data_IF_090575349905
#
_entry.id   IF_090575349905
#
_cell.length_a   1.000
_cell.length_b   1.000
_cell.length_c   1.000
_cell.angle_alpha   90.00
_cell.angle_beta   90.00
_cell.angle_gamma   90.00
#
_symmetry.space_group_name_H-M   'P 1'
#
loop_
_entity.id
_entity.type
_entity.pdbx_description
1 polymer ?
#
# COMPACT_ATOMS: atom_id res chain seq x y z
N UNK A 1 -17.43 -13.94 -13.24
CA UNK A 1 -18.18 -13.60 -11.91
C UNK A 1 -16.99 -11.90 -11.89
N UNK A 2 -17.64 -11.42 -11.37
CA UNK A 2 -16.40 -9.81 -10.46
C UNK A 2 -16.47 -10.42 -9.42
N UNK A 3 -15.66 -10.20 -8.63
CA UNK A 3 -15.01 -10.33 -7.36
C UNK A 3 -14.85 -9.20 -6.48
N UNK A 4 -15.37 -8.59 -5.65
CA UNK A 4 -15.20 -7.22 -5.33
C UNK A 4 -13.51 -7.19 -4.21
N UNK A 5 -13.04 -8.75 -4.18
CA UNK A 5 -12.09 -8.68 -3.46
C UNK A 5 -11.18 -10.09 -3.75
N UNK A 6 -10.31 -10.52 -4.34
CA UNK A 6 -9.85 -11.98 -4.41
C UNK A 6 -8.80 -12.18 -3.15
N UNK A 7 -8.99 -13.32 -2.77
CA UNK A 7 -8.23 -14.19 -1.75
C UNK A 7 -9.07 -14.03 -0.32
N UNK A 8 -8.60 -14.70 0.81
CA UNK A 8 -9.63 -14.74 2.18
C UNK A 8 -8.65 -13.93 3.02
N UNK A 9 -9.15 -14.10 4.00
CA UNK A 9 -8.27 -13.96 5.19
C UNK A 9 -8.76 -14.69 6.53
N UNK A 10 -7.73 -15.33 6.48
CA UNK A 10 -7.83 -17.05 6.95
C UNK A 10 -7.56 -16.60 8.97
N UNK A 11 -6.86 -16.08 9.03
CA UNK A 11 -6.77 -15.65 9.77
C UNK A 11 -4.85 -16.05 10.48
N UNK A 12 -4.08 -16.11 9.37
CA UNK A 12 -2.92 -16.54 9.03
C UNK A 12 -1.86 -15.13 10.31
N UNK A 13 -1.16 -15.63 11.08
CA UNK A 13 -0.44 -14.29 11.59
C UNK A 13 0.97 -15.56 11.27
N UNK A 14 2.23 -14.30 10.60
CA UNK A 14 3.54 -14.59 10.58
C UNK A 14 4.65 -13.48 11.87
N UNK A 15 5.18 -14.36 12.71
CA UNK A 15 5.80 -13.46 13.33
C UNK A 15 7.01 -14.21 13.76
N UNK A 16 7.73 -13.74 14.40
CA UNK A 16 9.19 -14.16 14.64
C UNK A 16 8.72 -15.18 16.25
N UNK A 17 9.69 -15.91 15.89
CA UNK A 17 9.80 -17.64 17.18
C UNK A 17 8.53 -18.35 16.91
N UNK A 18 7.87 -18.19 15.53
CA UNK A 18 6.69 -19.02 15.07
C UNK A 18 6.72 -19.76 13.76
N UNK A 19 6.78 -18.75 12.82
CA UNK A 19 7.16 -18.70 10.98
C UNK A 19 7.66 -18.55 10.60
N UNK A 20 8.33 -16.93 11.30
CA UNK A 20 8.93 -16.25 10.37
C UNK A 20 10.37 -16.51 10.60
N UNK A 21 10.80 -16.57 9.14
CA UNK A 21 12.58 -16.70 8.67
C UNK A 21 13.11 -15.99 8.94
N UNK A 22 12.75 -14.96 7.80
CA UNK A 22 13.67 -14.02 7.31
C UNK A 22 12.63 -12.80 6.93
N UNK A 23 12.74 -11.33 7.02
CA UNK A 23 11.95 -10.46 7.19
C UNK A 23 12.98 -9.23 6.38
N UNK A 24 12.55 -9.24 5.11
CA UNK A 24 12.96 -7.48 4.61
C UNK A 24 12.22 -6.75 4.19
N UNK A 25 12.06 -5.35 4.56
CA UNK A 25 11.24 -3.72 4.73
C UNK A 25 11.68 -3.69 3.75
N UNK A 26 11.08 -3.00 2.40
CA UNK A 26 11.84 -2.05 1.62
C UNK A 26 11.18 -0.98 1.91
N UNK A 27 11.61 0.39 2.07
CA UNK A 27 10.69 1.60 2.17
C UNK A 27 10.98 2.39 1.09
N UNK A 28 10.07 2.54 0.38
CA UNK A 28 10.40 3.27 -1.21
C UNK A 28 10.02 4.96 -0.78
N UNK A 29 11.14 6.01 -0.78
CA UNK A 29 10.23 7.20 -0.84
C UNK A 29 10.62 8.28 -2.10
N UNK A 30 10.95 7.38 -2.95
CA UNK A 30 11.34 7.73 -4.29
C UNK A 30 9.72 8.55 -5.10
N UNK A 31 8.88 8.16 -4.63
CA UNK A 31 7.46 8.67 -5.56
C UNK A 31 6.49 9.25 -3.95
N UNK A 32 7.49 9.61 -3.22
CA UNK A 32 6.36 10.47 -2.25
C UNK A 32 6.76 12.07 -2.40
N UNK A 33 5.53 12.51 -2.63
CA UNK A 33 5.07 14.20 -3.10
C UNK A 33 4.71 14.37 -1.68
N UNK A 34 5.50 16.15 -1.16
CA UNK A 34 5.43 16.71 0.20
C UNK A 34 3.85 17.46 -0.07
N UNK A 35 3.52 17.59 -0.82
CA UNK A 35 2.17 18.56 -1.58
C UNK A 35 1.89 18.55 -3.45
N UNK A 36 0.84 18.68 -3.44
CA UNK A 36 0.15 18.77 -4.51
C UNK A 36 0.20 20.48 -4.86
N UNK A 37 0.23 20.68 -6.08
CA UNK A 37 0.12 22.24 -6.85
C UNK A 37 -1.46 22.19 -7.86
N UNK A 38 -2.73 22.22 -7.11
CA UNK A 38 -3.99 21.57 -7.94
C UNK A 38 -3.84 23.21 -8.77
N UNK A 39 -4.30 22.96 -10.36
CA UNK A 39 -4.25 23.88 -10.95
C UNK A 39 -5.92 23.45 -11.81
N UNK A 40 -6.40 24.37 -12.47
CA UNK A 40 -7.51 24.16 -13.51
C UNK A 40 -7.02 25.45 -14.38
N UNK A 41 -7.41 24.56 -15.99
CA UNK A 41 -7.08 25.81 -17.28
C UNK A 41 -8.61 25.74 -17.86
N UNK A 42 -8.48 26.65 -18.85
CA UNK A 42 -10.14 27.09 -19.50
C UNK A 42 -9.37 26.41 -21.02
N UNK A 43 -10.68 26.74 -21.74
CA UNK A 43 -9.87 26.73 -23.46
C UNK A 43 -8.96 27.55 -23.52
N UNK A 44 -9.04 29.17 -23.44
CA UNK A 44 -8.54 29.78 -23.64
C UNK A 44 -7.07 29.99 -22.94
N UNK A 45 -6.91 29.14 -22.42
CA UNK A 45 -5.40 29.16 -21.33
C UNK A 45 -5.41 29.86 -20.12
N UNK A 46 -6.81 30.48 -19.46
CA UNK A 46 -6.91 30.99 -18.29
C UNK A 46 -6.63 30.08 -17.06
N UNK A 47 -5.36 30.21 -16.06
CA UNK A 47 -5.31 29.39 -15.08
C UNK A 47 -5.92 29.76 -14.15
N UNK A 48 -7.06 29.01 -13.05
CA UNK A 48 -6.99 28.68 -11.42
C UNK A 48 -6.06 28.10 -10.69
N UNK A 49 -5.64 28.68 -9.56
CA UNK A 49 -4.95 28.32 -8.30
C UNK A 49 -5.68 28.31 -7.19
N UNK A 50 -5.54 27.59 -6.22
CA UNK A 50 -6.14 27.62 -4.89
C UNK A 50 -5.21 28.73 -4.08
N UNK A 51 -5.39 28.97 -3.02
CA UNK A 51 -4.98 29.84 -1.90
C UNK A 51 -4.86 28.92 -0.28
N UNK A 52 -3.62 28.26 0.29
CA UNK A 52 -2.40 28.83 -0.22
C UNK A 52 -2.31 27.43 -1.40
N UNK A 53 -1.45 28.34 -2.52
CA UNK A 53 -1.07 27.67 -3.64
C UNK A 53 -0.85 26.05 -3.73
N UNK A 54 -0.36 25.45 -2.82
CA UNK A 54 0.24 24.34 -2.92
C UNK A 54 -0.34 23.63 -1.36
N UNK A 55 -1.21 22.80 -1.78
CA UNK A 55 -1.85 21.78 -0.43
C UNK A 55 -0.61 20.64 0.19
N UNK A 56 -0.25 20.84 1.38
CA UNK A 56 0.53 20.13 1.64
C UNK A 56 0.22 18.36 1.86
N UNK A 57 0.82 17.65 2.01
CA UNK A 57 0.55 16.26 2.54
C UNK A 57 0.69 16.30 3.83
N UNK A 58 0.13 15.18 3.92
CA UNK A 58 -0.04 15.18 5.90
C UNK A 58 1.54 14.26 6.00
N UNK A 59 2.06 15.03 6.84
CA UNK A 59 3.67 14.77 7.57
C UNK A 59 4.46 15.12 7.33
N UNK A 60 5.89 14.51 8.20
CA UNK A 60 6.68 15.57 7.83
C UNK A 60 8.25 15.02 7.24
N UNK A 61 8.89 15.97 6.83
CA UNK A 61 9.92 15.75 5.78
C UNK A 61 10.76 16.45 5.55
N UNK A 62 11.92 15.82 5.04
CA UNK A 62 13.64 16.50 5.05
C UNK A 62 13.27 16.96 3.54
N UNK A 63 12.74 16.99 3.02
CA UNK A 63 12.97 17.47 1.23
C UNK A 63 11.31 17.93 0.99
N UNK A 64 11.39 18.78 0.05
CA UNK A 64 10.50 19.10 -0.68
C UNK A 64 10.15 18.86 -2.40
N UNK A 65 8.97 17.98 -2.35
CA UNK A 65 8.34 17.76 -3.92
C UNK A 65 7.45 17.73 -3.83
N UNK A 66 7.01 18.80 -4.75
CA UNK A 66 5.28 19.37 -4.87
C UNK A 66 5.26 18.32 -6.40
N UNK A 67 4.03 18.16 -6.61
CA UNK A 67 3.22 17.96 -7.81
C UNK A 67 2.51 18.45 -8.35
N UNK A 68 2.19 18.95 -9.51
CA UNK A 68 1.20 19.50 -10.11
C UNK A 68 0.16 18.59 -10.37
N UNK A 69 -1.54 19.07 -10.31
CA UNK A 69 -2.72 18.33 -9.97
C UNK A 69 -3.48 18.85 -10.89
N UNK A 70 -3.66 18.43 -12.22
CA UNK A 70 -4.63 19.07 -13.08
C UNK A 70 -6.20 18.44 -12.88
N UNK A 71 -7.10 19.14 -12.58
CA UNK A 71 -8.40 19.46 -12.42
C UNK A 71 -9.52 20.03 -13.13
N UNK A 72 -8.88 20.31 -14.39
CA UNK A 72 -9.45 20.62 -15.91
C UNK A 72 -10.57 20.04 -16.49
N UNK A 73 -10.54 18.52 -16.17
CA UNK A 73 -11.38 17.17 -16.84
C UNK A 73 -12.29 17.11 -16.03
N UNK A 74 -12.22 17.08 -14.25
CA UNK A 74 -12.46 16.81 -13.18
C UNK A 74 -14.01 17.89 -12.89
N UNK A 75 -13.21 19.25 -13.34
CA UNK A 75 -14.20 20.47 -13.19
C UNK A 75 -14.79 20.95 -14.55
N UNK A 76 -16.27 20.67 -14.89
CA UNK A 76 -16.57 21.24 -16.20
C UNK A 76 -16.52 22.60 -16.14
N UNK A 77 -16.85 23.49 -15.04
CA UNK A 77 -17.20 24.56 -15.32
C UNK A 77 -15.68 25.38 -14.26
N UNK A 78 -15.51 26.55 -14.52
CA UNK A 78 -14.71 27.13 -13.68
C UNK A 78 -14.58 27.30 -12.44
N UNK A 79 -14.01 26.85 -11.59
CA UNK A 79 -14.01 26.69 -10.33
C UNK A 79 -13.37 27.69 -10.02
N UNK A 80 -14.11 27.82 -8.26
CA UNK A 80 -13.43 29.15 -7.78
C UNK A 80 -12.11 28.29 -6.65
N UNK A 81 -11.16 29.18 -5.95
CA UNK A 81 -9.89 29.03 -5.50
C UNK A 81 -10.23 27.96 -4.16
N UNK A 82 -11.46 28.66 -3.48
CA UNK A 82 -11.49 27.11 -2.23
C UNK A 82 -12.32 26.19 -2.93
N UNK A 83 -13.45 25.64 -4.14
CA UNK A 83 -13.53 24.98 -4.70
C UNK A 83 -12.48 24.07 -4.98
N UNK A 84 -11.30 24.85 -5.61
CA UNK A 84 -10.32 24.02 -5.88
C UNK A 84 -9.21 23.27 -5.00
N UNK A 85 -9.53 24.23 -4.17
CA UNK A 85 -8.77 23.51 -2.65
C UNK A 85 -9.05 22.57 -1.72
N UNK A 86 -10.35 22.26 -2.05
CA UNK A 86 -11.14 21.45 -0.76
C UNK A 86 -11.34 20.03 -2.16
N UNK A 87 -11.13 20.14 -3.65
CA UNK A 87 -10.68 19.26 -4.35
C UNK A 87 -9.41 18.54 -4.03
N UNK A 88 -8.44 19.22 -3.94
CA UNK A 88 -6.72 18.94 -3.68
C UNK A 88 -6.83 18.28 -2.37
N UNK A 89 -7.58 18.65 -1.71
CA UNK A 89 -7.77 18.25 0.08
C UNK A 89 -8.09 16.96 -0.34
N UNK A 90 -9.36 16.40 -0.88
CA UNK A 90 -9.74 15.02 -0.85
C UNK A 90 -8.89 14.55 -2.20
N UNK A 91 -7.90 14.92 -3.10
CA UNK A 91 -7.16 13.98 -3.66
C UNK A 91 -6.02 13.82 -3.06
N UNK A 92 -5.46 14.65 -2.08
CA UNK A 92 -4.28 14.09 -1.18
C UNK A 92 -4.52 13.10 -0.52
N UNK A 93 -6.06 13.17 0.24
CA UNK A 93 -5.94 11.95 1.28
C UNK A 93 -6.97 10.36 0.31
N UNK A 94 -7.25 10.83 -0.83
CA UNK A 94 -7.51 9.82 -1.53
C UNK A 94 -6.17 8.75 -2.04
N UNK A 95 -5.07 9.66 -2.63
CA UNK A 95 -4.28 8.95 -2.85
C UNK A 95 -3.27 8.67 -2.26
N UNK A 96 -3.34 9.11 -0.94
CA UNK A 96 -1.93 8.30 0.07
C UNK A 96 -0.88 9.38 -0.29
N UNK A 97 -1.29 11.24 -0.94
CA UNK A 97 -0.04 11.11 -0.93
C UNK A 97 0.88 11.73 0.09
N UNK A 98 2.05 11.76 -0.02
CA UNK A 98 3.06 11.99 1.09
C UNK A 98 3.01 10.09 1.78
N UNK A 99 2.68 9.43 1.63
CA UNK A 99 2.45 8.12 2.46
C UNK A 99 3.80 7.53 1.13
N UNK A 100 5.03 6.86 2.25
CA UNK A 100 5.82 5.82 1.03
C UNK A 100 5.49 4.50 0.85
N UNK A 101 5.42 4.24 -0.27
CA UNK A 101 5.26 2.56 -0.35
C UNK A 101 6.22 1.75 0.36
N UNK A 102 5.92 1.00 0.76
CA UNK A 102 6.12 -0.12 1.72
C UNK A 102 6.35 -1.65 1.28
N UNK A 103 7.29 -2.54 0.71
CA UNK A 103 7.19 -3.54 0.49
C UNK A 103 7.91 -4.71 1.60
N UNK A 104 6.85 -5.76 2.27
CA UNK A 104 7.91 -6.47 3.19
C UNK A 104 7.96 -7.39 2.25
N UNK A 105 9.18 -8.29 2.10
CA UNK A 105 9.11 -9.85 1.81
C UNK A 105 9.65 -10.59 3.00
N UNK A 106 8.83 -11.76 2.74
CA UNK A 106 9.36 -12.34 3.96
C UNK A 106 9.06 -14.14 3.46
N UNK A 107 9.97 -14.60 4.20
CA UNK A 107 10.24 -15.52 4.14
C UNK A 107 9.54 -16.71 5.51
N UNK A 108 9.25 -17.82 5.37
CA UNK A 108 8.30 -18.23 6.53
C UNK A 108 8.20 -19.64 5.99
N UNK A 109 8.04 -20.53 7.36
CA UNK A 109 8.07 -22.05 7.26
C UNK A 109 6.35 -21.85 7.22
N UNK A 110 6.25 -23.26 6.39
CA UNK A 110 4.53 -23.58 6.28
C UNK A 110 4.63 -24.62 7.34
N UNK A 111 3.68 -24.59 8.33
CA UNK A 111 3.71 -25.14 9.77
C UNK A 111 2.46 -26.44 9.41
N UNK A 112 2.12 -25.78 8.04
CA UNK A 112 1.10 -26.36 7.85
C UNK A 112 1.22 -28.68 7.62
N UNK A 113 2.65 -28.05 7.16
CA UNK A 113 3.43 -29.58 6.54
C UNK A 113 4.38 -30.39 7.47
N UNK A 114 4.52 -29.98 8.68
CA UNK A 114 4.66 -30.22 10.10
C UNK A 114 3.58 -31.52 10.84
N UNK A 115 4.48 -32.50 11.72
CA UNK A 115 3.88 -33.30 11.81
C UNK A 115 2.63 -32.61 13.35
N UNK A 116 3.39 -31.69 13.90
CA UNK A 116 2.78 -30.97 15.10
C UNK A 116 1.05 -30.16 14.46
N UNK A 117 1.91 -29.65 13.41
CA UNK A 117 0.49 -28.59 12.66
C UNK A 117 -0.82 -29.27 11.85
N UNK A 118 -0.06 -30.80 11.20
CA UNK A 118 -1.20 -31.52 10.20
C UNK A 118 -2.51 -31.15 10.43
N UNK A 119 -2.64 -30.89 12.22
CA UNK A 119 -4.41 -30.66 12.60
C UNK A 119 -5.18 -28.93 12.46
N UNK A 120 -4.23 -28.30 12.45
CA UNK A 120 -4.33 -26.98 11.99
C UNK A 120 -4.25 -26.31 10.65
N UNK A 121 -3.90 -27.29 9.64
CA UNK A 121 -3.38 -27.21 8.01
C UNK A 121 -4.48 -26.15 7.60
N UNK A 122 -5.51 -25.88 7.87
CA UNK A 122 -6.23 -25.59 6.90
C UNK A 122 -6.28 -24.10 7.44
N UNK A 123 -5.83 -23.70 8.95
CA UNK A 123 -5.87 -22.42 9.57
C UNK A 123 -4.19 -21.95 9.05
N UNK A 124 -3.34 -22.72 8.88
CA UNK A 124 -2.20 -22.39 8.44
C UNK A 124 -1.63 -22.16 6.86
N UNK A 125 -2.66 -22.28 6.02
CA UNK A 125 -2.67 -22.24 4.71
C UNK A 125 -3.20 -21.14 4.17
N UNK A 126 -1.88 -20.34 3.41
CA UNK A 126 -2.06 -18.93 2.72
C UNK A 126 -2.11 -19.07 1.01
N UNK A 127 -2.48 -18.83 0.27
CA UNK A 127 -2.45 -18.46 -1.24
C UNK A 127 -2.33 -17.08 -1.52
N UNK A 128 -2.21 -16.77 -3.29
CA UNK A 128 -1.66 -15.72 -3.59
C UNK A 128 -2.88 -14.61 -3.74
N UNK A 129 -2.59 -13.51 -3.29
CA UNK A 129 -4.17 -12.58 -2.62
C UNK A 129 -4.37 -12.78 -1.32
N UNK A 130 -4.14 -13.63 -0.38
CA UNK A 130 -4.73 -14.16 0.72
C UNK A 130 -4.40 -13.14 1.79
N UNK A 131 -5.27 -12.67 2.74
CA UNK A 131 -4.46 -11.38 3.81
C UNK A 131 -3.81 -12.20 5.30
N UNK A 132 -2.75 -11.61 5.48
CA UNK A 132 -2.14 -12.09 6.34
C UNK A 132 -1.93 -10.89 7.45
N UNK A 133 -1.40 -11.23 8.67
CA UNK A 133 -0.93 -10.72 9.92
C UNK A 133 0.30 -10.66 9.98
N UNK A 134 1.07 -9.83 10.05
CA UNK A 134 2.95 -9.50 9.85
C UNK A 134 3.05 -8.84 11.30
N UNK A 135 3.51 -9.97 12.41
CA UNK A 135 4.00 -9.47 13.90
C UNK A 135 5.59 -9.58 13.91
N UNK A 136 6.06 -8.19 14.27
CA UNK A 136 7.48 -8.33 14.54
C UNK A 136 7.63 -7.13 15.60
N UNK A 137 7.86 -7.79 16.72
CA UNK A 137 7.61 -6.35 17.87
C UNK A 137 8.90 -5.65 17.54
N UNK A 138 10.22 -6.45 17.83
CA UNK A 138 11.44 -5.40 17.40
C UNK A 138 11.84 -4.87 16.37
N UNK A 139 10.96 -4.84 15.58
CA UNK A 139 11.17 -3.58 14.31
C UNK A 139 9.47 -2.93 14.45
N UNK A 140 9.11 -2.99 15.44
CA UNK A 140 7.70 -2.09 15.47
C UNK A 140 6.43 -2.46 14.25
N UNK A 141 6.37 -3.81 13.69
CA UNK A 141 5.94 -4.22 12.58
C UNK A 141 4.61 -4.57 12.58
N UNK A 142 3.78 -4.49 12.63
CA UNK A 142 2.26 -4.81 12.86
C UNK A 142 1.46 -4.46 11.99
N UNK A 143 1.14 -5.27 10.73
CA UNK A 143 0.48 -5.00 9.61
C UNK A 143 -0.74 -6.06 9.44
N UNK A 144 -1.31 -5.82 8.80
CA UNK A 144 -2.68 -6.89 7.93
C UNK A 144 -2.19 -6.13 6.43
N UNK A 145 -1.56 -7.55 5.60
CA UNK A 145 -1.12 -7.20 4.34
C UNK A 145 -1.76 -8.40 3.43
N UNK A 146 -1.63 -8.40 2.41
CA UNK A 146 -1.74 -9.14 0.95
C UNK A 146 -0.57 -9.96 0.46
N UNK A 147 -0.71 -11.49 0.16
CA UNK A 147 0.53 -11.44 -0.40
C UNK A 147 0.50 -11.49 -1.96
N UNK A 148 1.34 -10.78 -2.32
CA UNK A 148 1.31 -10.33 -3.86
C UNK A 148 1.98 -11.39 -4.58
N UNK A 149 3.03 -12.17 -4.04
CA UNK A 149 3.75 -12.76 -5.08
C UNK A 149 4.04 -14.15 -3.95
N UNK A 150 4.03 -15.42 -4.31
CA UNK A 150 4.72 -16.58 -4.06
C UNK A 150 5.90 -17.09 -5.26
N UNK A 151 6.59 -17.58 -4.41
CA UNK A 151 7.73 -18.59 -5.24
C UNK A 151 7.69 -19.92 -4.65
N UNK A 152 7.49 -21.02 -5.71
CA UNK A 152 7.06 -21.99 -4.84
C UNK A 152 8.52 -23.08 -5.69
N UNK A 153 8.94 -24.09 -5.00
CA UNK A 153 9.41 -25.20 -5.06
C UNK A 153 8.75 -26.13 -5.56
N UNK A 154 8.84 -26.23 -7.24
CA UNK A 154 8.21 -27.60 -7.74
C UNK A 154 8.13 -28.92 -7.31
N UNK A 155 9.48 -29.14 -6.96
CA UNK A 155 10.20 -30.14 -6.75
C UNK A 155 9.66 -30.94 -5.38
N UNK A 156 9.77 -29.78 -4.77
CA UNK A 156 9.74 -29.90 -2.90
C UNK A 156 8.04 -29.81 -2.48
N UNK A 157 7.49 -29.45 -3.34
CA UNK A 157 6.29 -28.25 -3.08
C UNK A 157 5.82 -27.46 -1.84
N UNK A 158 7.08 -27.26 -1.62
CA UNK A 158 7.24 -25.80 -0.67
C UNK A 158 7.44 -24.43 -1.23
N UNK A 159 7.01 -23.80 -0.26
CA UNK A 159 7.17 -22.35 -0.86
C UNK A 159 8.82 -21.94 -0.31
N UNK A 160 9.54 -21.19 -1.45
CA UNK A 160 10.55 -20.89 -0.99
C UNK A 160 10.83 -19.20 -0.47
N UNK A 161 9.93 -18.35 -0.96
CA UNK A 161 9.69 -16.96 -0.57
C UNK A 161 8.12 -17.04 -0.41
N UNK A 162 7.73 -15.72 0.07
CA UNK A 162 6.39 -14.61 0.17
C UNK A 162 6.63 -13.68 -0.30
N UNK A 163 6.23 -12.52 -1.01
CA UNK A 163 6.45 -11.21 -0.85
C UNK A 163 5.11 -10.90 -0.69
N UNK A 164 4.87 -9.89 0.62
CA UNK A 164 3.77 -9.49 0.79
C UNK A 164 3.63 -7.54 0.82
N UNK A 165 2.44 -7.23 0.09
CA UNK A 165 2.58 -6.05 -0.08
C UNK A 165 0.99 -5.11 0.05
N UNK A 166 1.24 -3.73 -0.17
CA UNK A 166 -0.17 -3.17 -0.24
C UNK A 166 -0.47 -3.48 -1.86
N UNK A 167 -1.69 -3.95 -2.56
CA UNK A 167 -1.81 -3.68 -3.91
C UNK A 167 -2.43 -2.67 -3.74
N UNK A 168 -1.74 -1.61 -4.40
CA UNK A 168 -2.16 -0.62 -5.07
C UNK A 168 -3.35 -0.62 -6.17
#
# INVERSE_FOLDING_TARGET
>A
KLHAQRGQDNGVVIRYGKNLTDLEQDRNISNVATGIYPYWTDMDGNLVTCNPKVIPAPGTYNFTRVIPVDFSQDLKEKPTPEQLQERGEVYVNSNNIGVPSVSLSVNFAQLEQTEEYKHLALLEKCDLCDIVAVQFEDLGVDAKTKIVKIKTNVLLEKYISTEIGDVR
#
